data_IF_920258216985
#
_entry.id   IF_920258216985
#
_cell.length_a   1.000
_cell.length_b   1.000
_cell.length_c   1.000
_cell.angle_alpha   90.00
_cell.angle_beta   90.00
_cell.angle_gamma   90.00
#
_symmetry.space_group_name_H-M   'P 1'
#
loop_
_entity.id
_entity.type
_entity.pdbx_description
1 polymer ?
#
# COMPACT_ATOMS: atom_id res chain seq x y z
N UNK A 1 33.48 52.89 -11.11
CA UNK A 1 34.38 52.48 -10.24
C UNK A 1 34.17 51.17 -10.26
N UNK A 2 35.12 50.37 -11.05
CA UNK A 2 36.30 49.75 -10.11
C UNK A 2 36.80 48.97 -9.29
N UNK A 3 36.56 47.98 -9.09
CA UNK A 3 37.85 46.89 -8.11
C UNK A 3 37.24 45.56 -8.33
N UNK A 4 38.01 44.86 -8.96
CA UNK A 4 38.97 44.51 -8.88
C UNK A 4 39.67 43.20 -7.78
N UNK A 5 39.95 41.99 -8.38
CA UNK A 5 40.44 41.11 -7.79
C UNK A 5 40.22 40.24 -6.33
N UNK A 6 40.19 39.14 -6.54
CA UNK A 6 41.55 37.98 -6.28
C UNK A 6 40.95 36.81 -6.69
N UNK A 7 41.80 36.17 -7.49
CA UNK A 7 42.61 34.37 -7.68
C UNK A 7 42.85 33.93 -6.06
N UNK A 8 43.00 32.29 -6.11
CA UNK A 8 44.03 31.69 -5.88
C UNK A 8 42.95 30.38 -5.76
N UNK A 9 43.92 29.30 -6.93
CA UNK A 9 44.89 28.67 -6.85
C UNK A 9 44.63 27.20 -5.57
N UNK A 10 44.07 25.86 -5.67
CA UNK A 10 45.19 25.22 -5.76
C UNK A 10 44.62 23.91 -4.61
N UNK A 11 44.16 22.75 -5.13
CA UNK A 11 44.91 21.43 -4.75
C UNK A 11 44.24 20.24 -5.68
N UNK A 12 44.89 20.08 -6.69
CA UNK A 12 45.01 18.38 -6.93
C UNK A 12 44.78 17.58 -5.86
N UNK A 13 43.98 16.73 -5.50
CA UNK A 13 44.55 15.16 -4.91
C UNK A 13 44.19 14.21 -5.61
N UNK A 14 44.63 13.41 -6.10
CA UNK A 14 44.53 12.46 -7.07
C UNK A 14 43.94 10.89 -6.29
N UNK A 15 43.29 10.21 -6.81
CA UNK A 15 43.69 8.57 -6.78
C UNK A 15 42.58 7.85 -6.12
N UNK A 16 41.49 6.88 -6.46
CA UNK A 16 41.17 5.94 -5.77
C UNK A 16 39.69 4.85 -7.13
N UNK A 17 40.63 4.49 -8.01
CA UNK A 17 39.87 3.56 -8.91
C UNK A 17 39.51 2.37 -7.52
N UNK A 18 38.35 2.10 -7.51
CA UNK A 18 37.75 0.86 -7.47
C UNK A 18 36.75 0.39 -8.66
N UNK A 19 37.02 -0.14 -8.85
CA UNK A 19 36.23 -1.54 -9.77
C UNK A 19 35.52 -2.57 -9.29
N UNK A 20 33.76 -2.52 -9.10
CA UNK A 20 33.76 -3.37 -8.25
C UNK A 20 32.12 -3.29 -9.47
N UNK A 21 32.40 -4.59 -10.16
CA UNK A 21 30.96 -5.51 -10.91
C UNK A 21 29.63 -6.01 -10.34
N UNK A 22 29.05 -5.49 -11.11
CA UNK A 22 28.07 -6.42 -10.47
C UNK A 22 26.30 -5.63 -10.75
N UNK A 23 25.84 -4.98 -11.15
CA UNK A 23 24.49 -4.59 -11.88
C UNK A 23 24.06 -5.46 -12.35
N UNK A 24 23.17 -6.66 -11.53
CA UNK A 24 22.01 -7.22 -11.52
C UNK A 24 20.83 -7.00 -11.07
N UNK A 25 20.10 -6.02 -12.21
CA UNK A 25 18.91 -5.72 -12.09
C UNK A 25 18.09 -7.11 -11.41
N UNK A 26 17.46 -7.04 -10.20
CA UNK A 26 16.17 -7.81 -9.93
C UNK A 26 14.88 -8.07 -11.02
N UNK A 27 14.63 -9.26 -11.40
CA UNK A 27 13.94 -8.93 -12.48
C UNK A 27 12.26 -8.98 -11.00
N UNK A 28 11.52 -8.08 -10.80
CA UNK A 28 10.20 -8.04 -10.16
C UNK A 28 9.43 -9.31 -10.43
N UNK A 29 9.43 -10.50 -9.38
CA UNK A 29 8.50 -11.41 -9.65
C UNK A 29 7.15 -10.99 -9.21
N UNK A 30 6.04 -11.64 -10.31
CA UNK A 30 4.89 -11.22 -9.97
C UNK A 30 4.53 -11.89 -8.74
N UNK A 31 3.28 -11.75 -7.57
CA UNK A 31 2.88 -12.90 -6.68
C UNK A 31 3.97 -13.26 -5.84
N UNK A 32 4.78 -12.94 -4.84
CA UNK A 32 5.19 -13.43 -3.81
C UNK A 32 4.18 -13.16 -2.84
N UNK A 33 3.55 -13.88 -2.54
CA UNK A 33 2.92 -13.56 -0.96
C UNK A 33 4.36 -13.81 0.03
N UNK A 34 4.57 -13.22 0.87
CA UNK A 34 5.91 -13.51 1.85
C UNK A 34 5.55 -13.70 3.26
N UNK A 35 5.36 -14.90 3.41
CA UNK A 35 5.57 -15.60 4.80
C UNK A 35 7.22 -15.34 5.17
N UNK A 36 7.22 -14.38 5.62
CA UNK A 36 8.20 -14.36 6.44
C UNK A 36 8.03 -15.04 8.19
N UNK A 37 8.29 -16.23 8.50
CA UNK A 37 8.83 -17.08 9.09
C UNK A 37 9.60 -16.60 10.13
N UNK A 38 10.00 -15.86 10.92
CA UNK A 38 11.17 -15.83 11.79
C UNK A 38 10.71 -15.47 13.29
N UNK A 39 11.05 -16.12 14.22
CA UNK A 39 10.79 -16.77 15.24
C UNK A 39 11.16 -15.47 16.34
N UNK A 40 10.75 -14.33 16.07
CA UNK A 40 10.83 -12.91 16.70
C UNK A 40 9.10 -12.67 17.14
N UNK A 41 9.27 -12.07 18.13
CA UNK A 41 7.60 -11.47 18.81
C UNK A 41 7.26 -10.33 17.38
N UNK A 42 7.42 -10.66 16.35
CA UNK A 42 7.02 -9.72 15.21
C UNK A 42 5.77 -9.33 14.40
N UNK A 43 4.86 -8.47 15.12
CA UNK A 43 3.60 -8.36 15.40
C UNK A 43 3.41 -8.88 13.42
N UNK A 44 2.57 -9.19 13.33
CA UNK A 44 1.54 -10.09 11.89
C UNK A 44 1.19 -8.89 11.18
N UNK A 45 1.77 -8.41 10.03
CA UNK A 45 1.28 -7.02 9.37
C UNK A 45 0.20 -7.39 8.27
N UNK A 46 -0.90 -6.83 8.57
CA UNK A 46 -1.65 -5.97 7.86
C UNK A 46 -1.59 -6.33 6.63
N UNK A 47 -2.29 -6.53 5.54
CA UNK A 47 -2.35 -5.94 4.17
C UNK A 47 -2.67 -4.82 3.85
N UNK A 48 -1.66 -4.63 2.88
CA UNK A 48 -2.23 -3.04 2.33
C UNK A 48 -2.52 -3.44 0.49
N UNK A 49 -3.72 -2.75 0.70
CA UNK A 49 -4.88 -2.55 -0.79
C UNK A 49 -4.16 -0.95 -1.35
N UNK A 50 -3.79 -1.11 -2.61
CA UNK A 50 -3.79 0.38 -2.79
C UNK A 50 -4.81 0.63 -3.97
N UNK A 51 -5.12 1.91 -4.18
CA UNK A 51 -6.51 2.28 -4.77
C UNK A 51 -5.74 3.32 -6.05
N UNK A 52 -6.01 2.76 -7.06
CA UNK A 52 -5.12 3.19 -8.58
C UNK A 52 -6.92 3.89 -9.51
N UNK A 53 -6.50 4.91 -10.42
CA UNK A 53 -7.05 5.31 -11.33
C UNK A 53 -7.82 3.75 -12.49
N UNK A 54 -6.54 2.70 -12.41
CA UNK A 54 -7.23 1.30 -12.97
C UNK A 54 -8.07 0.57 -11.90
N UNK A 55 -8.12 0.63 -10.89
CA UNK A 55 -8.72 0.16 -9.78
C UNK A 55 -7.98 -0.30 -8.59
N UNK A 56 -8.26 -1.76 -7.83
CA UNK A 56 -7.52 -1.56 -6.69
C UNK A 56 -6.10 -2.60 -7.19
N UNK A 57 -4.84 -2.74 -6.10
CA UNK A 57 -4.03 -3.59 -7.11
C UNK A 57 -4.31 -5.39 -6.60
N UNK A 58 -4.74 -5.48 -5.26
CA UNK A 58 -4.83 -6.46 -4.56
C UNK A 58 -6.21 -6.71 -3.98
N UNK A 59 -6.88 -7.63 -5.36
CA UNK A 59 -8.47 -7.73 -5.21
C UNK A 59 -9.04 -8.52 -3.66
N UNK A 60 -7.87 -9.37 -3.86
CA UNK A 60 -8.20 -10.79 -2.95
C UNK A 60 -6.93 -10.79 -1.84
N UNK A 61 -7.18 -10.07 -0.43
CA UNK A 61 -6.08 -10.66 0.60
C UNK A 61 -6.49 -11.22 1.28
N UNK A 62 -5.34 -11.97 2.02
CA UNK A 62 -5.62 -13.44 3.39
C UNK A 62 -4.79 -12.29 4.03
N UNK A 63 -5.71 -12.32 5.88
CA UNK A 63 -5.15 -11.90 6.76
C UNK A 63 -5.46 -12.81 8.08
N UNK A 64 -4.27 -12.47 8.83
CA UNK A 64 -4.76 -13.36 9.98
C UNK A 64 -5.49 -12.92 11.29
N UNK A 65 -6.43 -13.42 11.89
CA UNK A 65 -7.37 -12.76 13.02
C UNK A 65 -6.91 -11.76 13.75
N UNK A 66 -7.39 -10.93 14.21
CA UNK A 66 -6.60 -9.90 14.78
C UNK A 66 -5.75 -8.59 14.04
N UNK A 67 -5.40 -9.24 12.69
CA UNK A 67 -5.28 -7.73 11.89
C UNK A 67 -5.57 -6.95 11.50
N UNK A 68 -5.24 -5.83 10.75
CA UNK A 68 -6.34 -4.97 9.94
C UNK A 68 -5.64 -5.00 8.15
N UNK A 69 -6.08 -4.05 7.75
CA UNK A 69 -5.96 -3.93 5.88
C UNK A 69 -6.54 -2.43 5.98
N UNK A 70 -5.24 -2.03 5.17
CA UNK A 70 -4.39 -0.53 5.55
C UNK A 70 -4.62 -0.57 3.86
N UNK A 71 -5.64 0.78 3.65
CA UNK A 71 -6.43 1.55 1.97
C UNK A 71 -5.55 2.42 2.18
N UNK A 72 -4.58 2.82 1.06
CA UNK A 72 -3.51 3.91 0.36
C UNK A 72 -4.58 4.69 -0.90
N UNK A 73 -5.12 5.58 -0.86
CA UNK A 73 -5.88 6.11 -2.33
C UNK A 73 -4.59 7.02 -3.06
N UNK A 74 -3.99 5.94 -4.03
CA UNK A 74 -2.99 6.91 -5.06
C UNK A 74 -3.82 7.69 -6.33
N UNK A 75 -5.37 7.17 -6.09
CA UNK A 75 -5.94 8.38 -7.49
C UNK A 75 -5.85 9.11 -7.32
N UNK A 76 -6.25 10.28 -8.33
CA UNK A 76 -6.75 11.50 -8.25
C UNK A 76 -8.42 11.94 -7.47
N UNK A 77 -8.82 10.68 -7.43
CA UNK A 77 -10.34 10.96 -7.02
C UNK A 77 -10.63 10.27 -5.19
N UNK A 78 -11.59 11.05 -4.82
CA UNK A 78 -12.05 9.92 -3.54
C UNK A 78 -12.49 8.78 -3.47
N UNK A 79 -12.50 8.01 -2.67
CA UNK A 79 -12.89 6.51 -2.96
C UNK A 79 -13.99 6.41 -1.56
N UNK A 80 -14.60 5.40 -1.70
CA UNK A 80 -15.46 4.96 -0.10
C UNK A 80 -15.27 3.26 -0.23
N UNK A 81 -14.33 2.93 0.23
CA UNK A 81 -14.32 1.22 0.33
C UNK A 81 -15.18 0.91 1.43
N UNK A 82 -16.68 0.33 1.10
CA UNK A 82 -17.46 -0.56 1.55
C UNK A 82 -18.05 -1.45 1.92
N UNK A 83 -18.00 -2.66 2.63
CA UNK A 83 -18.32 -3.83 2.39
C UNK A 83 -19.19 -4.59 1.35
N UNK A 84 -19.62 -5.36 0.64
CA UNK A 84 -20.61 -6.00 0.29
C UNK A 84 -22.09 -6.54 1.40
N UNK A 85 -23.43 -6.78 1.00
CA UNK A 85 -23.97 -6.46 -0.58
C UNK A 85 -24.36 -4.92 -0.24
N UNK A 86 -23.84 -3.94 -1.29
CA UNK A 86 -24.49 -2.52 -1.56
C UNK A 86 -26.05 -2.92 -1.67
N UNK A 87 -26.92 -1.64 -1.13
CA UNK A 87 -26.24 -0.58 0.04
C UNK A 87 -26.35 -0.93 1.30
N UNK A 88 -26.35 -2.46 1.72
CA UNK A 88 -26.31 -2.37 3.34
C UNK A 88 -25.20 -2.08 4.11
N UNK A 89 -23.92 -2.90 3.30
CA UNK A 89 -22.88 -2.65 4.01
C UNK A 89 -22.66 -3.45 5.23
N UNK A 90 -23.26 -4.34 5.55
CA UNK A 90 -23.23 -4.93 7.24
C UNK A 90 -22.31 -5.94 7.39
N UNK A 91 -22.06 -6.60 6.00
CA UNK A 91 -21.00 -7.91 6.29
C UNK A 91 -19.92 -8.42 6.77
N UNK A 92 -19.05 -6.50 6.94
CA UNK A 92 -17.72 -6.81 7.55
C UNK A 92 -18.00 -5.32 7.81
N UNK A 93 -18.08 -5.35 8.96
CA UNK A 93 -18.34 -4.12 10.43
C UNK A 93 -16.87 -3.32 10.43
N UNK A 94 -15.42 -4.52 10.57
CA UNK A 94 -14.10 -3.68 10.54
C UNK A 94 -14.00 -2.83 9.15
N UNK A 95 -14.48 -3.28 8.36
CA UNK A 95 -14.54 -2.62 7.05
C UNK A 95 -15.26 -0.68 7.71
N UNK A 96 -16.69 -1.26 7.91
CA UNK A 96 -16.88 0.37 8.25
C UNK A 96 -16.73 1.11 9.25
N UNK A 97 -16.28 0.84 9.86
CA UNK A 97 -16.03 1.57 11.15
C UNK A 97 -14.64 2.01 10.86
N UNK A 98 -13.75 1.62 9.85
CA UNK A 98 -12.93 2.13 10.13
C UNK A 98 -11.99 2.83 8.64
N UNK A 99 -12.83 3.00 7.54
CA UNK A 99 -12.44 3.38 6.35
C UNK A 99 -13.67 4.65 6.53
N UNK A 100 -14.77 4.55 5.61
CA UNK A 100 -15.14 5.88 5.56
C UNK A 100 -14.83 6.49 4.05
N UNK A 101 -15.15 7.82 3.75
CA UNK A 101 -14.16 8.23 2.13
C UNK A 101 -12.74 8.37 2.37
N UNK A 102 -12.30 8.02 1.85
CA UNK A 102 -10.86 7.83 1.33
C UNK A 102 -10.34 9.41 0.05
N UNK A 103 -9.53 10.49 1.34
CA UNK A 103 -9.53 11.40 -0.17
C UNK A 103 -8.08 11.04 -1.08
N UNK A 104 -8.15 11.48 -1.89
CA UNK A 104 -6.60 11.61 -2.99
C UNK A 104 -5.35 11.93 -2.01
N UNK A 105 -4.43 10.75 -1.76
CA UNK A 105 -3.41 11.19 -1.34
C UNK A 105 -3.54 9.87 -0.39
N UNK A 106 -4.73 9.81 0.57
CA UNK A 106 -5.01 9.57 1.53
C UNK A 106 -4.95 7.96 1.87
N UNK A 107 -4.06 7.82 3.11
CA UNK A 107 -3.95 6.25 3.63
C UNK A 107 -5.49 6.21 5.15
N UNK A 108 -6.16 5.12 4.77
CA UNK A 108 -6.64 4.54 6.09
C UNK A 108 -6.95 3.33 6.19
N UNK A 109 -7.00 2.85 7.74
CA UNK A 109 -6.69 1.39 7.94
C UNK A 109 -8.70 0.97 8.57
N UNK A 110 -9.10 -0.03 7.83
CA UNK A 110 -10.05 -1.25 8.82
C UNK A 110 -9.70 -1.11 10.44
N UNK A 111 -10.57 -1.06 10.76
CA UNK A 111 -10.40 -1.91 12.64
C UNK A 111 -10.07 -3.86 12.37
N UNK A 112 -9.85 -3.97 13.41
CA UNK A 112 -9.25 -5.32 13.79
C UNK A 112 -10.27 -6.18 13.72
N UNK A 113 -10.18 -7.09 12.50
CA UNK A 113 -10.67 -8.57 12.24
C UNK A 113 -10.90 -9.29 13.18
N UNK A 114 -11.65 -9.04 14.13
CA UNK A 114 -11.89 -10.53 15.23
C UNK A 114 -12.37 -11.71 15.33
N UNK A 115 -12.86 -12.08 14.04
CA UNK A 115 -13.13 -13.11 13.46
C UNK A 115 -12.60 -13.64 12.10
N UNK A 116 -12.39 -14.66 12.35
CA UNK A 116 -12.22 -15.22 10.50
C UNK A 116 -13.57 -15.40 10.18
N UNK A 117 -13.51 -15.18 8.64
CA UNK A 117 -14.53 -14.84 7.61
C UNK A 117 -14.40 -14.42 6.26
N UNK A 118 -14.67 -14.14 5.59
CA UNK A 118 -14.71 -13.32 4.08
C UNK A 118 -15.75 -12.39 3.97
N UNK A 119 -14.86 -11.37 3.72
CA UNK A 119 -15.45 -9.77 3.24
C UNK A 119 -15.40 -9.73 1.43
N UNK A 120 -16.48 -9.74 0.99
CA UNK A 120 -16.33 -9.10 0.11
C UNK A 120 -16.71 -6.93 0.20
N UNK A 121 -15.77 -6.42 -0.79
CA UNK A 121 -16.24 -5.34 -0.84
C UNK A 121 -15.91 -4.37 -2.18
N UNK A 122 -16.57 -3.15 -1.97
CA UNK A 122 -16.55 -2.36 -3.41
C UNK A 122 -16.82 -0.76 -2.73
N UNK A 123 -15.79 -0.12 -4.23
CA UNK A 123 -16.02 1.09 -4.06
C UNK A 123 -17.81 1.35 -3.92
N UNK A 124 -18.44 2.97 -3.09
CA UNK A 124 -19.80 2.92 -2.69
C UNK A 124 -19.99 4.16 -3.49
N UNK A 125 -18.67 4.41 -4.20
CA UNK A 125 -18.64 6.19 -4.72
C UNK A 125 -19.19 5.54 -6.27
N UNK A 126 -18.63 4.42 -6.91
CA UNK A 126 -18.13 3.92 -8.27
C UNK A 126 -18.89 2.32 -8.35
N UNK A 127 -19.89 1.88 -7.40
CA UNK A 127 -20.04 0.60 -7.13
C UNK A 127 -20.70 -0.18 -8.01
N UNK A 128 -20.29 0.19 -10.02
CA UNK A 128 -20.60 -0.44 -10.96
C UNK A 128 -19.23 -0.79 -11.60
N UNK A 129 -17.89 -0.60 -10.68
CA UNK A 129 -16.86 -0.75 -11.10
C UNK A 129 -16.13 -2.19 -10.65
N UNK A 130 -16.10 -2.59 -11.43
CA UNK A 130 -15.24 -3.97 -11.48
C UNK A 130 -13.86 -3.92 -10.99
N UNK A 131 -13.55 -3.17 -10.93
CA UNK A 131 -11.93 -3.14 -10.73
C UNK A 131 -11.88 -2.06 -9.69
N UNK A 132 -12.58 -1.61 -8.95
CA UNK A 132 -12.98 -1.08 -7.29
C UNK A 132 -13.31 -2.08 -6.80
N UNK A 133 -13.44 -3.61 -7.22
CA UNK A 133 -13.50 -4.25 -5.97
C UNK A 133 -12.92 -5.31 -5.54
N UNK A 134 -13.31 -5.96 -4.11
CA UNK A 134 -12.07 -7.55 -4.28
C UNK A 134 -12.65 -8.03 -2.55
N UNK A 135 -12.29 -8.67 -2.27
CA UNK A 135 -12.42 -9.87 -1.26
C UNK A 135 -11.27 -9.63 -0.07
N UNK A 136 -11.49 -9.43 1.15
CA UNK A 136 -10.64 -9.83 1.86
C UNK A 136 -10.96 -11.13 2.92
N UNK A 137 -10.13 -12.51 2.82
CA UNK A 137 -10.08 -13.37 3.76
C UNK A 137 -9.43 -13.42 5.12
N UNK A 138 -10.08 -13.57 6.06
CA UNK A 138 -9.72 -13.71 7.52
C UNK A 138 -9.44 -15.18 8.04
N UNK A 139 -8.57 -15.54 8.75
CA UNK A 139 -7.61 -17.06 8.98
C UNK A 139 -7.06 -17.13 9.44
#
# INVERSE_FOLDING_TARGET
MKHTHARLIGSLIAFGLVAGCGSSSPSSPSGVTIIVRDGGVGGVSGATVTITAAGVNLRNVNVPVGQTVTFINNDSRAHEMASDPHPQHGSCPSMEAGLGTIGAGQTKVTHMFANAGTCGYHDHLDDGNANLRGTITVQ
#
